data_IF_431678548951
#
_entry.id   IF_431678548951
#
_cell.length_a   1.000
_cell.length_b   1.000
_cell.length_c   1.000
_cell.angle_alpha   90.00
_cell.angle_beta   90.00
_cell.angle_gamma   90.00
#
_symmetry.space_group_name_H-M   'P 1'
#
loop_
_entity.id
_entity.type
_entity.pdbx_description
1 polymer ?
#
# COMPACT_ATOMS: atom_id res chain seq x y z
N UNK A 1 -21.10 -17.37 33.77
CA UNK A 1 -21.05 -16.54 32.83
C UNK A 1 -20.08 -15.87 32.37
N UNK A 2 -19.99 -15.23 33.99
CA UNK A 2 -18.99 -13.73 33.90
C UNK A 2 -16.96 -14.39 33.45
N UNK A 3 -16.94 -15.83 33.51
CA UNK A 3 -15.19 -15.41 32.85
C UNK A 3 -15.53 -15.68 31.64
N UNK A 4 -16.24 -15.58 30.94
CA UNK A 4 -16.59 -15.93 28.96
C UNK A 4 -16.22 -14.47 28.89
N UNK A 5 -17.14 -13.87 29.58
CA UNK A 5 -16.89 -12.15 29.19
C UNK A 5 -15.85 -11.98 29.11
N UNK A 6 -14.90 -12.03 30.37
CA UNK A 6 -14.03 -11.37 30.24
C UNK A 6 -12.76 -11.92 29.55
N UNK A 7 -12.73 -13.27 28.82
CA UNK A 7 -12.10 -13.85 27.81
C UNK A 7 -12.34 -12.76 26.89
N UNK A 8 -13.27 -12.87 26.39
CA UNK A 8 -13.85 -11.86 25.20
C UNK A 8 -13.04 -10.36 25.02
N UNK A 9 -13.42 -9.74 26.26
CA UNK A 9 -12.75 -8.45 26.46
C UNK A 9 -11.10 -8.21 26.45
N UNK A 10 -10.77 -9.61 26.79
CA UNK A 10 -8.92 -9.54 26.53
C UNK A 10 -8.62 -9.73 24.72
N UNK A 11 -9.40 -10.50 24.41
CA UNK A 11 -9.21 -10.67 22.69
C UNK A 11 -9.92 -9.63 22.68
N UNK A 12 -10.75 -8.74 22.60
CA UNK A 12 -11.24 -7.48 21.67
C UNK A 12 -9.40 -6.49 22.15
N UNK A 13 -9.03 -6.52 23.18
CA UNK A 13 -8.13 -5.50 23.49
C UNK A 13 -6.78 -6.08 22.68
N UNK A 14 -6.36 -7.55 22.21
CA UNK A 14 -5.37 -7.67 21.22
C UNK A 14 -5.49 -7.35 20.08
N UNK A 15 -6.48 -7.50 19.92
CA UNK A 15 -7.00 -7.45 18.40
C UNK A 15 -6.66 -5.54 18.01
N UNK A 16 -7.28 -4.60 18.89
CA UNK A 16 -7.00 -3.34 19.39
C UNK A 16 -5.44 -3.05 18.52
N UNK A 17 -4.60 -3.78 19.71
CA UNK A 17 -3.37 -3.36 19.23
C UNK A 17 -2.69 -4.27 18.16
N UNK A 18 -2.96 -4.71 17.39
CA UNK A 18 -2.90 -5.55 16.12
C UNK A 18 -2.63 -4.37 15.06
N UNK A 19 -3.65 -3.43 15.42
CA UNK A 19 -4.30 -2.53 14.02
C UNK A 19 -3.30 -1.22 14.04
N UNK A 20 -1.93 -0.89 15.26
CA UNK A 20 -1.19 0.01 15.78
C UNK A 20 -0.36 -0.43 14.64
N UNK A 21 -0.13 -1.25 13.51
CA UNK A 21 0.95 -0.99 12.76
C UNK A 21 1.06 0.24 11.93
N UNK A 22 2.04 1.31 12.76
CA UNK A 22 2.39 2.48 12.27
C UNK A 22 3.41 2.80 10.79
N UNK A 23 3.29 2.39 9.72
CA UNK A 23 4.15 2.85 8.56
C UNK A 23 4.25 4.27 8.55
N UNK A 24 5.50 5.05 8.95
CA UNK A 24 6.03 6.09 8.81
C UNK A 24 6.57 6.01 7.68
N UNK A 25 6.29 6.68 6.64
CA UNK A 25 7.28 7.41 5.47
C UNK A 25 6.65 8.36 4.97
N UNK A 26 6.49 9.22 5.36
CA UNK A 26 7.12 10.89 4.65
C UNK A 26 6.75 11.39 3.59
N UNK A 27 5.78 12.15 4.15
CA UNK A 27 5.85 13.55 3.89
C UNK A 27 5.82 14.27 2.71
N UNK A 28 5.40 14.99 1.99
CA UNK A 28 5.59 16.33 1.21
C UNK A 28 6.14 16.07 -0.17
N UNK A 29 5.68 16.09 -1.61
CA UNK A 29 5.82 16.52 -2.55
C UNK A 29 3.97 16.88 -3.17
N UNK A 30 3.48 17.78 -3.92
CA UNK A 30 2.55 17.62 -4.60
C UNK A 30 2.26 17.02 -5.92
N UNK A 31 3.26 15.84 -5.74
CA UNK A 31 3.52 14.86 -7.01
C UNK A 31 3.45 13.66 -6.27
N UNK A 32 2.45 12.68 -7.00
CA UNK A 32 2.36 11.79 -6.41
C UNK A 32 3.27 10.38 -5.45
N UNK A 33 3.33 9.91 -4.68
CA UNK A 33 3.62 8.94 -3.92
C UNK A 33 4.24 7.54 -4.86
N UNK A 34 5.03 7.19 -4.72
CA UNK A 34 5.91 6.43 -5.73
C UNK A 34 5.83 5.06 -4.82
N UNK A 35 5.25 3.91 -5.28
CA UNK A 35 5.38 2.87 -4.24
C UNK A 35 6.01 1.93 -4.28
N UNK A 36 7.27 1.69 -3.43
CA UNK A 36 8.66 0.78 -3.57
C UNK A 36 8.36 -0.50 -4.26
N UNK A 37 8.42 -0.98 -5.26
CA UNK A 37 8.34 -2.53 -5.17
C UNK A 37 9.77 -3.02 -5.18
N UNK A 38 9.83 -4.06 -4.61
CA UNK A 38 10.83 -4.94 -4.00
C UNK A 38 11.65 -6.05 -4.96
N UNK A 39 10.48 -6.32 -5.88
CA UNK A 39 10.49 -7.38 -6.98
C UNK A 39 10.14 -6.93 -8.50
N UNK A 40 9.87 -5.93 -8.44
CA UNK A 40 8.90 -5.75 -9.90
C UNK A 40 9.35 -4.11 -10.12
N UNK A 41 10.79 -4.29 -10.30
CA UNK A 41 11.87 -2.74 -11.18
C UNK A 41 10.82 -2.25 -12.33
N UNK A 42 10.15 -3.11 -13.00
CA UNK A 42 9.53 -2.76 -14.60
C UNK A 42 7.89 -2.29 -13.95
N UNK A 43 7.66 -2.39 -12.94
CA UNK A 43 6.64 -1.69 -12.67
C UNK A 43 6.57 -0.30 -11.64
N UNK A 44 6.29 0.61 -12.09
CA UNK A 44 6.14 2.16 -10.85
C UNK A 44 4.84 2.35 -10.91
N UNK A 45 4.11 2.25 -9.57
CA UNK A 45 3.00 3.15 -8.73
C UNK A 45 3.06 4.28 -8.36
N UNK A 46 2.01 5.17 -8.73
CA UNK A 46 2.18 6.76 -8.48
C UNK A 46 0.29 6.80 -7.72
N UNK A 47 0.48 7.41 -6.27
CA UNK A 47 -0.97 7.19 -5.62
C UNK A 47 -1.12 8.53 -5.77
N UNK A 48 -2.33 8.95 -6.60
CA UNK A 48 -2.63 10.47 -6.53
C UNK A 48 -3.95 10.06 -5.61
N UNK A 49 -4.77 11.49 -5.46
CA UNK A 49 -5.39 11.28 -3.86
C UNK A 49 -6.82 10.64 -4.32
N UNK A 50 -6.94 11.22 -5.87
CA UNK A 50 -8.28 10.09 -6.55
C UNK A 50 -8.14 8.70 -7.44
N UNK A 51 -6.95 8.36 -7.57
CA UNK A 51 -6.46 7.22 -8.34
C UNK A 51 -5.20 6.92 -8.44
N UNK A 52 -4.75 5.61 -8.93
CA UNK A 52 -3.27 5.35 -8.75
C UNK A 52 -3.08 4.81 -10.12
N UNK A 53 -1.62 5.53 -10.75
CA UNK A 53 -1.10 5.32 -11.85
C UNK A 53 -0.39 4.05 -11.79
N UNK A 54 -0.52 3.26 -12.81
CA UNK A 54 0.42 2.54 -13.05
C UNK A 54 1.15 2.35 -14.67
N UNK A 55 2.07 2.58 -14.07
CA UNK A 55 3.02 1.93 -15.39
C UNK A 55 3.94 0.79 -15.91
N UNK A 56 4.12 0.17 -16.99
CA UNK A 56 4.59 -1.29 -16.88
C UNK A 56 5.75 -0.74 -18.17
N UNK A 57 6.96 -0.70 -17.76
CA UNK A 57 8.05 -0.96 -18.66
C UNK A 57 8.50 -2.28 -19.71
N UNK A 58 8.32 -1.85 -20.61
CA UNK A 58 8.61 -3.22 -21.60
C UNK A 58 10.04 -3.66 -20.90
N UNK A 59 9.88 -4.66 -20.60
CA UNK A 59 11.53 -5.71 -20.48
C UNK A 59 12.59 -5.82 -21.51
N UNK A 60 11.68 -5.56 -22.79
CA UNK A 60 12.41 -6.72 -24.26
C UNK A 60 13.25 -5.12 -24.63
N UNK A 61 12.00 -4.30 -24.55
CA UNK A 61 12.29 -3.09 -25.11
C UNK A 61 12.45 -1.96 -24.33
N UNK A 62 13.96 -1.63 -23.45
CA UNK A 62 13.87 -0.74 -22.20
C UNK A 62 13.59 0.58 -22.53
N UNK A 63 13.84 0.70 -23.63
CA UNK A 63 13.14 2.39 -24.01
C UNK A 63 11.74 2.82 -24.29
N UNK A 64 11.07 2.01 -24.18
CA UNK A 64 9.43 1.86 -24.43
C UNK A 64 8.75 1.51 -23.57
N UNK A 65 7.67 2.52 -22.98
CA UNK A 65 6.48 2.01 -21.89
C UNK A 65 5.74 0.91 -22.41
N UNK A 66 5.17 0.14 -22.20
CA UNK A 66 4.12 -1.23 -22.78
C UNK A 66 3.16 -0.66 -22.59
N UNK A 67 2.40 -0.15 -21.30
CA UNK A 67 1.30 0.21 -20.86
C UNK A 67 1.04 1.09 -19.67
N UNK A 68 0.38 1.66 -19.74
CA UNK A 68 -0.28 2.90 -18.44
C UNK A 68 -1.63 2.47 -17.94
N UNK A 69 -2.19 2.35 -16.54
CA UNK A 69 -3.71 2.00 -16.00
C UNK A 69 -3.69 2.82 -15.10
N UNK A 70 -4.79 3.50 -15.39
CA UNK A 70 -5.66 4.13 -14.00
C UNK A 70 -6.18 3.00 -12.92
N UNK A 71 -6.18 3.40 -11.83
CA UNK A 71 -6.79 1.96 -10.90
C UNK A 71 -7.55 3.10 -10.01
N UNK A 72 -8.55 2.91 -10.31
CA UNK A 72 -9.47 3.47 -9.48
C UNK A 72 -10.71 2.81 -8.43
#
# INVERSE_FOLDING_TARGET
MKRNSFLICILAVLLLFSCGGRGKTASALPDGDTIPLRYAENLTLVSYPDYTLATLRNPWDTLHTLHTYILV
#
